data_IF_666866086698
#
_entry.id   IF_666866086698
#
_cell.length_a   1.000
_cell.length_b   1.000
_cell.length_c   1.000
_cell.angle_alpha   90.00
_cell.angle_beta   90.00
_cell.angle_gamma   90.00
#
_symmetry.space_group_name_H-M   'P 1'
#
loop_
_entity.id
_entity.type
_entity.pdbx_description
1 polymer ?
#
# COMPACT_ATOMS: atom_id res chain seq x y z
N UNK A 1 17.02 11.85 -24.68
CA UNK A 1 18.09 12.20 -23.79
C UNK A 1 16.89 12.82 -22.49
N UNK A 2 17.49 12.32 -20.99
CA UNK A 2 16.27 12.82 -19.82
C UNK A 2 16.51 13.81 -19.25
N UNK A 3 16.00 15.12 -20.38
CA UNK A 3 15.93 15.91 -19.73
C UNK A 3 15.15 16.34 -18.81
N UNK A 4 13.81 16.03 -18.38
CA UNK A 4 13.21 16.22 -16.94
C UNK A 4 13.57 15.63 -16.01
N UNK A 5 14.37 14.47 -15.91
CA UNK A 5 15.14 14.03 -15.02
C UNK A 5 16.12 14.50 -14.30
N UNK A 6 17.31 14.85 -15.71
CA UNK A 6 18.22 15.48 -15.59
C UNK A 6 18.21 16.95 -14.81
N UNK A 7 16.99 17.50 -14.95
CA UNK A 7 16.97 18.77 -14.46
C UNK A 7 17.02 18.79 -13.20
N UNK A 8 15.87 17.82 -12.82
CA UNK A 8 15.30 17.69 -11.38
C UNK A 8 16.78 17.42 -10.03
N UNK A 9 17.67 17.04 -10.62
CA UNK A 9 18.92 15.92 -9.97
C UNK A 9 20.06 16.74 -10.31
N UNK A 10 20.24 17.58 -11.03
CA UNK A 10 21.55 18.11 -11.32
C UNK A 10 21.53 19.47 -10.72
N UNK A 11 20.61 20.21 -9.89
CA UNK A 11 20.74 21.35 -9.06
C UNK A 11 20.73 20.44 -7.48
N UNK A 12 21.74 21.11 -6.64
CA UNK A 12 21.59 20.33 -5.50
C UNK A 12 20.67 20.87 -4.45
N UNK A 13 19.93 22.06 -4.82
CA UNK A 13 18.93 22.92 -4.22
C UNK A 13 17.63 22.69 -4.54
N UNK A 14 17.44 21.87 -5.27
CA UNK A 14 16.34 21.09 -5.43
C UNK A 14 16.41 19.46 -5.39
N UNK A 15 17.42 18.83 -6.09
CA UNK A 15 17.59 17.49 -4.73
C UNK A 15 17.09 17.03 -4.17
N UNK A 16 17.15 17.30 -2.50
CA UNK A 16 16.46 16.75 -1.65
C UNK A 16 14.94 17.11 -1.63
N UNK A 17 14.67 18.31 -1.78
CA UNK A 17 12.69 17.88 -2.26
C UNK A 17 12.37 17.55 -3.24
N UNK A 18 13.04 17.07 -4.33
CA UNK A 18 12.11 16.24 -4.86
C UNK A 18 12.44 14.87 -4.71
N UNK A 19 13.26 14.22 -3.89
CA UNK A 19 13.38 12.73 -3.20
C UNK A 19 12.60 12.86 -2.02
N UNK A 20 12.32 13.94 -1.37
CA UNK A 20 11.68 13.43 -0.30
C UNK A 20 9.98 14.19 -0.67
N UNK A 21 9.91 14.85 -1.93
CA UNK A 21 8.26 15.04 -2.45
C UNK A 21 8.35 13.83 -3.74
N UNK A 22 9.28 12.96 -3.68
CA UNK A 22 8.97 11.98 -4.87
C UNK A 22 8.47 10.87 -3.21
N UNK A 23 9.40 10.64 -2.25
CA UNK A 23 9.36 9.59 -1.48
C UNK A 23 7.56 9.43 -0.58
N UNK A 24 7.43 11.19 -0.23
CA UNK A 24 5.79 11.07 0.35
C UNK A 24 5.01 10.54 -1.02
N UNK A 25 5.01 11.07 -2.26
CA UNK A 25 4.20 10.44 -3.08
C UNK A 25 4.50 8.62 -3.01
N UNK A 26 5.12 8.47 -3.32
CA UNK A 26 5.64 6.76 -3.94
C UNK A 26 5.10 6.28 -2.93
N UNK A 27 5.49 6.61 -1.17
CA UNK A 27 4.91 5.69 -0.11
C UNK A 27 3.41 5.83 -0.16
N UNK A 28 2.51 6.60 -0.37
CA UNK A 28 0.85 6.93 -0.62
C UNK A 28 0.44 5.87 -1.76
N UNK A 29 1.15 5.87 -2.72
CA UNK A 29 0.60 4.88 -3.92
C UNK A 29 0.90 3.61 -3.94
N UNK A 30 2.74 3.34 -2.97
CA UNK A 30 2.86 1.91 -3.11
C UNK A 30 2.28 1.46 -2.17
N UNK A 31 1.76 1.85 -1.07
CA UNK A 31 1.35 1.13 0.35
C UNK A 31 -0.60 0.94 -0.45
N UNK A 32 -1.38 1.37 -1.07
CA UNK A 32 -1.89 1.57 -1.47
C UNK A 32 -2.20 0.15 -2.37
N UNK A 33 -1.71 0.42 -3.58
CA UNK A 33 -1.00 -0.46 -4.27
C UNK A 33 -0.85 -2.22 -4.13
N UNK A 34 -0.13 -2.31 -3.16
CA UNK A 34 0.13 -3.67 -2.29
C UNK A 34 -0.13 -4.29 -1.55
N UNK A 35 -1.06 -3.58 -0.93
CA UNK A 35 -2.02 -3.75 0.22
C UNK A 35 -3.38 -4.15 -0.61
N UNK A 36 -4.00 -3.67 -1.77
CA UNK A 36 -4.81 -3.82 -2.22
C UNK A 36 -4.26 -5.35 -3.50
N UNK A 37 -3.32 -5.84 -3.84
CA UNK A 37 -2.87 -6.54 -4.50
C UNK A 37 -2.52 -7.53 -3.05
N UNK A 38 -1.81 -7.78 -2.25
CA UNK A 38 -1.98 -8.82 -1.44
C UNK A 38 -3.20 -9.08 -1.10
N UNK A 39 -4.19 -8.29 -0.51
CA UNK A 39 -5.90 -8.48 0.34
C UNK A 39 -6.44 -9.57 -1.40
N UNK A 40 -6.68 -8.84 -2.62
CA UNK A 40 -7.16 -9.85 -4.11
C UNK A 40 -6.37 -11.00 -3.84
N UNK A 41 -5.06 -11.27 -3.46
CA UNK A 41 -4.16 -12.58 -3.62
C UNK A 41 -4.75 -13.23 -2.64
N UNK A 42 -4.91 -13.13 -1.30
CA UNK A 42 -5.20 -13.58 -0.26
C UNK A 42 -6.45 -13.89 0.16
N UNK A 43 -7.34 -13.11 -0.86
CA UNK A 43 -8.90 -12.63 -0.36
C UNK A 43 -9.65 -13.93 0.85
N UNK A 44 -9.21 -15.18 0.45
CA UNK A 44 -10.17 -16.54 0.98
C UNK A 44 -9.20 -17.13 2.27
N UNK A 45 -7.99 -16.12 3.14
CA UNK A 45 -7.70 -16.29 3.95
C UNK A 45 -7.34 -15.23 5.25
N UNK A 46 -7.42 -13.89 4.61
CA UNK A 46 -8.00 -12.77 5.55
C UNK A 46 -8.95 -13.18 6.50
N UNK A 47 -8.30 -13.07 8.07
CA UNK A 47 -9.19 -13.04 9.03
C UNK A 47 -10.18 -12.15 8.50
N UNK A 48 -10.06 -11.01 8.17
CA UNK A 48 -11.18 -9.98 7.74
C UNK A 48 -12.72 -10.10 6.99
N UNK A 49 -12.17 -11.37 5.92
CA UNK A 49 -12.88 -12.29 5.09
C UNK A 49 -13.41 -14.03 5.43
N UNK A 50 -12.63 -14.41 6.43
CA UNK A 50 -12.80 -15.49 7.30
C UNK A 50 -14.07 -15.60 8.12
N UNK A 51 -13.83 -14.37 9.00
CA UNK A 51 -14.24 -14.15 10.37
C UNK A 51 -15.24 -14.60 10.91
N UNK A 52 -16.06 -14.55 9.77
CA UNK A 52 -17.75 -14.01 9.77
C UNK A 52 -18.02 -16.08 10.19
N UNK A 53 -17.28 -16.71 9.74
CA UNK A 53 -17.74 -18.80 10.02
C UNK A 53 -17.51 -18.94 11.41
N UNK A 54 -16.59 -17.99 11.91
CA UNK A 54 -15.89 -18.62 13.47
C UNK A 54 -16.98 -17.85 14.44
N UNK A 55 -17.70 -16.62 14.59
CA UNK A 55 -18.33 -15.31 15.06
C UNK A 55 -19.80 -16.46 15.14
N UNK A 56 -20.21 -16.81 13.98
CA UNK A 56 -21.16 -17.43 13.49
C UNK A 56 -21.45 -19.18 14.09
N UNK A 57 -20.29 -19.68 14.62
CA UNK A 57 -20.37 -20.59 14.98
C UNK A 57 -20.33 -20.78 16.42
N UNK A 58 -19.50 -19.90 17.07
CA UNK A 58 -20.21 -19.28 18.35
C UNK A 58 -21.32 -18.79 19.02
N UNK A 59 -22.13 -18.57 17.86
CA UNK A 59 -23.21 -18.06 18.75
C UNK A 59 -24.06 -19.12 18.53
N UNK A 60 -23.89 -20.05 17.24
CA UNK A 60 -24.81 -21.58 17.39
C UNK A 60 -24.44 -22.68 18.74
N UNK A 61 -22.98 -22.51 19.13
CA UNK A 61 -22.82 -23.13 20.15
C UNK A 61 -22.87 -22.56 21.78
N UNK A 62 -23.69 -21.50 21.43
CA UNK A 62 -23.88 -20.92 22.86
C UNK A 62 -25.43 -20.87 23.13
N UNK A 63 -26.24 -22.04 21.98
CA UNK A 63 -27.77 -21.63 22.03
C UNK A 63 -28.29 -23.14 22.49
#
# INVERSE_FOLDING_TARGET
MLTVLGRLLERNSIYVATIFGGAFAFQGFFDVAVNKWWDEHNKAKLWKNVKGKFLEADEEDDE
#
